data_IF_742522913252
#
_entry.id   IF_742522913252
#
_cell.length_a   1.000
_cell.length_b   1.000
_cell.length_c   1.000
_cell.angle_alpha   90.00
_cell.angle_beta   90.00
_cell.angle_gamma   90.00
#
_symmetry.space_group_name_H-M   'P 1'
#
loop_
_entity.id
_entity.type
_entity.pdbx_description
1 polymer ?
#
# COMPACT_ATOMS: atom_id res chain seq x y z
N UNK A 1 -26.94 6.59 -8.15
CA UNK A 1 -26.83 5.19 -9.15
C UNK A 1 -26.86 4.25 -8.70
N UNK A 2 -26.51 2.88 -8.76
CA UNK A 2 -26.11 1.41 -8.07
C UNK A 2 -25.54 0.34 -8.69
N UNK A 3 -24.65 -0.06 -8.45
CA UNK A 3 -24.16 -0.86 -8.95
C UNK A 3 -23.70 -2.31 -8.32
N UNK A 4 -23.07 -3.00 -9.02
CA UNK A 4 -22.55 -4.94 -7.93
C UNK A 4 -21.22 -4.86 -9.18
N UNK A 5 -20.55 -5.25 -8.16
CA UNK A 5 -18.82 -5.79 -9.19
C UNK A 5 -18.68 -7.21 -8.85
N UNK A 6 -18.78 -8.11 -9.87
CA UNK A 6 -19.16 -9.44 -9.68
C UNK A 6 -17.61 -10.08 -10.21
N UNK A 7 -17.29 -10.91 -9.51
CA UNK A 7 -16.09 -12.12 -9.76
C UNK A 7 -16.49 -12.29 -11.24
N UNK A 8 -15.46 -12.23 -12.33
CA UNK A 8 -15.90 -12.32 -13.78
C UNK A 8 -14.82 -13.55 -14.46
N UNK A 9 -13.51 -13.17 -13.74
CA UNK A 9 -12.40 -14.05 -14.06
C UNK A 9 -11.56 -14.48 -12.79
N UNK A 10 -10.48 -15.78 -12.69
CA UNK A 10 -9.68 -15.89 -11.60
C UNK A 10 -8.28 -16.40 -12.27
N UNK A 11 -7.25 -16.35 -12.00
CA UNK A 11 -5.85 -16.75 -12.46
C UNK A 11 -5.86 -18.60 -12.30
N UNK A 12 -6.46 -18.85 -11.18
CA UNK A 12 -6.70 -20.40 -10.98
C UNK A 12 -8.31 -20.89 -11.77
N UNK A 13 -7.56 -21.81 -12.51
CA UNK A 13 -9.25 -22.64 -13.45
C UNK A 13 -9.88 -23.29 -12.66
N UNK A 14 -10.30 -23.28 -11.35
CA UNK A 14 -11.25 -23.82 -10.96
C UNK A 14 -11.84 -23.01 -10.12
N UNK A 15 -11.23 -21.92 -9.78
CA UNK A 15 -12.15 -20.52 -9.45
C UNK A 15 -12.79 -19.70 -10.38
N UNK A 16 -11.86 -19.75 -11.73
CA UNK A 16 -12.51 -19.20 -13.10
C UNK A 16 -13.56 -19.62 -13.44
N UNK A 17 -13.39 -20.76 -13.12
CA UNK A 17 -14.95 -21.42 -13.69
C UNK A 17 -15.87 -21.55 -12.68
N UNK A 18 -15.82 -21.52 -11.40
CA UNK A 18 -16.71 -20.93 -10.84
C UNK A 18 -17.01 -19.46 -10.77
N UNK A 19 -16.41 -18.79 -10.89
CA UNK A 19 -16.66 -17.26 -11.49
C UNK A 19 -17.60 -17.08 -12.89
N UNK A 20 -17.26 -17.82 -13.94
CA UNK A 20 -17.97 -18.01 -14.84
C UNK A 20 -19.39 -18.16 -14.69
N UNK A 21 -19.40 -19.12 -13.83
CA UNK A 21 -20.97 -19.70 -13.72
C UNK A 21 -22.09 -18.71 -12.96
N UNK A 22 -21.27 -18.11 -11.95
CA UNK A 22 -22.01 -17.17 -11.55
C UNK A 22 -22.48 -15.53 -12.25
N UNK A 23 -21.08 -15.36 -13.27
CA UNK A 23 -21.30 -14.17 -13.74
C UNK A 23 -22.02 -13.74 -14.83
N UNK A 24 -22.62 -15.15 -15.58
CA UNK A 24 -23.29 -14.76 -16.42
C UNK A 24 -24.72 -15.02 -16.25
N UNK A 25 -25.23 -15.36 -15.23
CA UNK A 25 -26.53 -15.16 -14.57
C UNK A 25 -26.62 -13.83 -14.01
N UNK A 26 -25.54 -13.55 -12.79
CA UNK A 26 -25.60 -12.12 -12.33
C UNK A 26 -25.77 -10.77 -12.88
N UNK A 27 -24.77 -10.83 -13.62
CA UNK A 27 -24.82 -9.74 -14.70
C UNK A 27 -26.04 -9.45 -15.11
N UNK A 28 -26.65 -10.21 -16.02
CA UNK A 28 -28.09 -10.58 -16.93
C UNK A 28 -29.08 -10.01 -15.70
N UNK A 29 -29.04 -10.97 -14.33
CA UNK A 29 -30.14 -10.31 -13.97
C UNK A 29 -30.11 -8.99 -13.20
N UNK A 30 -29.07 -8.70 -12.62
CA UNK A 30 -28.36 -7.34 -12.16
C UNK A 30 -28.97 -6.39 -13.11
N UNK A 31 -28.35 -6.17 -14.29
CA UNK A 31 -28.93 -5.30 -15.31
C UNK A 31 -30.55 -4.91 -15.72
N UNK A 32 -30.66 -6.18 -15.51
CA UNK A 32 -32.86 -5.90 -15.88
C UNK A 32 -33.19 -5.43 -14.31
N UNK A 33 -32.52 -5.94 -13.07
CA UNK A 33 -33.21 -5.05 -12.38
C UNK A 33 -32.46 -3.60 -12.25
N UNK A 34 -31.91 -2.86 -13.36
CA UNK A 34 -31.36 -1.42 -13.09
C UNK A 34 -30.44 -1.17 -12.81
N UNK A 35 -29.62 -2.58 -12.00
CA UNK A 35 -28.04 -2.12 -11.99
C UNK A 35 -27.21 -1.84 -13.26
N UNK A 36 -25.97 -1.40 -12.65
CA UNK A 36 -25.06 -1.08 -13.14
C UNK A 36 -24.07 -2.43 -12.75
N UNK A 37 -23.36 -2.93 -13.38
CA UNK A 37 -22.21 -4.32 -13.51
C UNK A 37 -20.68 -3.81 -13.91
N UNK A 38 -19.94 -4.23 -13.08
CA UNK A 38 -18.40 -4.59 -13.11
C UNK A 38 -18.29 -5.78 -13.05
N UNK A 39 -17.25 -6.19 -14.15
CA UNK A 39 -16.52 -7.43 -13.88
C UNK A 39 -15.47 -7.02 -12.70
N UNK A 40 -14.94 -7.80 -11.97
CA UNK A 40 -13.19 -8.20 -11.31
C UNK A 40 -12.87 -9.41 -12.05
N UNK A 41 -10.86 -9.60 -12.23
CA UNK A 41 -10.30 -10.27 -12.62
C UNK A 41 -9.54 -10.44 -10.97
N UNK A 42 -9.46 -11.90 -10.32
CA UNK A 42 -8.45 -12.00 -9.36
C UNK A 42 -7.07 -12.69 -9.88
N UNK A 43 -6.03 -11.66 -9.31
CA UNK A 43 -5.00 -11.65 -9.83
C UNK A 43 -4.04 -13.23 -8.79
N UNK A 44 -3.10 -13.65 -9.94
CA UNK A 44 -2.31 -14.60 -9.50
C UNK A 44 -0.79 -14.19 -9.83
N UNK A 45 0.61 -13.72 -8.87
CA UNK A 45 1.65 -13.13 -9.63
C UNK A 45 2.64 -14.63 -9.55
N UNK A 46 3.29 -14.74 -10.97
CA UNK A 46 4.02 -15.64 -10.98
C UNK A 46 5.46 -16.10 -9.86
N UNK A 47 6.40 -16.90 -9.42
CA UNK A 47 7.14 -16.88 -8.64
C UNK A 47 8.32 -17.16 -9.71
N UNK A 48 8.53 -15.21 -9.76
CA UNK A 48 9.64 -15.70 -10.82
C UNK A 48 10.52 -14.18 -10.62
N UNK A 49 11.82 -13.84 -10.92
CA UNK A 49 12.59 -12.47 -10.66
C UNK A 49 12.86 -12.05 -12.60
N UNK A 50 12.41 -12.90 -13.41
CA UNK A 50 12.77 -12.39 -14.75
C UNK A 50 11.60 -11.63 -15.38
N UNK A 51 11.44 -10.25 -15.93
CA UNK A 51 10.87 -9.58 -16.07
C UNK A 51 10.01 -9.78 -17.02
N UNK A 52 11.06 -10.75 -18.15
CA UNK A 52 10.59 -11.10 -19.07
C UNK A 52 9.25 -12.11 -19.28
N UNK A 53 9.13 -12.79 -18.34
CA UNK A 53 8.69 -14.22 -17.87
C UNK A 53 6.93 -13.19 -16.97
N UNK A 54 6.86 -12.35 -16.06
CA UNK A 54 6.34 -11.52 -15.62
C UNK A 54 5.59 -10.62 -16.42
N UNK A 55 6.04 -10.14 -17.45
CA UNK A 55 5.44 -9.19 -18.57
C UNK A 55 4.34 -10.33 -19.17
N UNK A 56 5.32 -11.21 -19.90
CA UNK A 56 4.19 -12.42 -20.70
C UNK A 56 3.00 -13.28 -19.49
N UNK A 57 3.08 -13.22 -18.14
CA UNK A 57 2.05 -13.79 -17.31
C UNK A 57 1.28 -12.75 -16.94
N UNK A 58 1.26 -11.65 -17.33
CA UNK A 58 0.51 -10.43 -16.86
C UNK A 58 -0.12 -10.43 -17.82
N UNK A 59 -0.08 -10.11 -19.37
CA UNK A 59 -0.37 -10.15 -20.62
C UNK A 59 -1.34 -11.70 -20.32
N UNK A 60 -1.04 -12.57 -20.45
CA UNK A 60 -1.75 -13.85 -20.58
C UNK A 60 -2.95 -13.84 -19.30
N UNK A 61 -2.75 -13.37 -18.25
CA UNK A 61 -3.91 -13.36 -17.65
C UNK A 61 -5.00 -12.27 -17.72
N UNK A 62 -4.33 -10.88 -18.78
CA UNK A 62 -5.13 -9.94 -19.36
C UNK A 62 -6.19 -10.25 -20.21
N UNK A 63 -5.11 -11.01 -21.14
CA UNK A 63 -5.91 -11.85 -22.06
C UNK A 63 -7.18 -12.85 -21.91
N UNK A 64 -6.82 -13.38 -20.82
CA UNK A 64 -8.30 -14.18 -20.10
C UNK A 64 -9.49 -13.61 -19.94
N UNK A 65 -8.95 -12.65 -18.87
CA UNK A 65 -10.41 -11.63 -18.68
C UNK A 65 -11.22 -11.02 -19.89
N UNK A 66 -10.14 -10.24 -21.11
CA UNK A 66 -10.61 -10.19 -22.15
C UNK A 66 -11.10 -11.14 -22.86
N UNK A 67 -10.74 -12.19 -23.10
CA UNK A 67 -11.76 -13.56 -23.83
C UNK A 67 -12.94 -13.60 -22.80
N UNK A 68 -13.01 -13.19 -21.74
CA UNK A 68 -14.34 -13.40 -20.87
C UNK A 68 -15.19 -12.66 -21.22
N UNK A 69 -15.07 -11.10 -21.24
CA UNK A 69 -15.57 -10.15 -21.52
C UNK A 69 -16.39 -10.03 -23.06
N UNK A 70 -15.35 -10.78 -24.37
CA UNK A 70 -15.87 -10.77 -25.59
C UNK A 70 -16.17 -12.05 -25.12
N UNK A 71 -16.78 -12.97 -24.68
CA UNK A 71 -17.76 -14.40 -24.80
C UNK A 71 -19.22 -13.56 -24.33
N UNK A 72 -18.88 -12.70 -23.37
CA UNK A 72 -20.34 -11.52 -23.37
C UNK A 72 -21.09 -10.85 -24.09
N UNK A 73 -20.33 -10.96 -25.19
CA UNK A 73 -20.94 -10.00 -25.93
C UNK A 73 -20.09 -8.54 -25.89
N UNK A 74 -19.01 -8.48 -25.03
CA UNK A 74 -17.89 -7.40 -24.75
C UNK A 74 -18.95 -6.16 -23.98
N UNK A 75 -18.32 -5.05 -24.08
CA UNK A 75 -19.22 -3.54 -23.16
C UNK A 75 -20.54 -3.54 -23.73
N UNK A 76 -21.30 -3.56 -22.49
CA UNK A 76 -22.87 -2.52 -23.10
C UNK A 76 -22.68 -1.17 -21.92
N UNK A 77 -23.94 -0.78 -21.88
CA UNK A 77 -23.56 0.52 -21.39
C UNK A 77 -23.95 0.66 -19.97
N UNK A 78 -24.38 -0.52 -19.32
CA UNK A 78 -24.43 -0.65 -18.04
C UNK A 78 -23.07 -1.19 -17.18
N UNK A 79 -21.89 -1.60 -18.39
CA UNK A 79 -21.27 -2.00 -17.99
C UNK A 79 -19.63 -1.07 -17.45
N UNK A 80 -19.58 -1.71 -16.04
CA UNK A 80 -18.17 -0.22 -15.46
C UNK A 80 -16.81 -1.05 -16.31
N UNK A 81 -15.83 -0.69 -16.34
CA UNK A 81 -14.55 -1.01 -16.72
C UNK A 81 -14.56 -2.08 -16.12
N UNK A 82 -13.45 -3.08 -16.54
CA UNK A 82 -12.96 -4.59 -15.30
C UNK A 82 -12.03 -3.87 -15.11
N UNK A 83 -11.90 -5.01 -13.14
CA UNK A 83 -11.57 -4.33 -12.02
C UNK A 83 -10.36 -5.50 -12.14
N UNK A 84 -9.14 -5.63 -12.03
CA UNK A 84 -8.23 -6.00 -11.16
C UNK A 84 -7.84 -6.17 -10.05
N UNK A 85 -8.14 -6.70 -9.58
CA UNK A 85 -8.21 -7.35 -7.87
C UNK A 85 -6.80 -8.44 -7.87
N UNK A 86 -6.34 -7.33 -6.96
CA UNK A 86 -4.46 -7.39 -7.02
C UNK A 86 -4.37 -6.91 -5.19
N UNK A 87 -4.15 -8.10 -4.26
CA UNK A 87 -3.82 -8.14 -2.79
C UNK A 87 -3.29 -9.03 -2.08
N UNK A 88 -2.87 -9.93 -3.41
CA UNK A 88 -1.52 -11.19 -2.29
C UNK A 88 -0.21 -10.60 -3.18
N UNK A 89 0.69 -10.72 -2.94
CA UNK A 89 2.19 -11.00 -3.28
C UNK A 89 2.79 -11.83 -3.17
N UNK A 90 2.04 -12.73 -2.26
CA UNK A 90 2.89 -14.10 -1.76
C UNK A 90 3.10 -15.16 -3.41
N UNK A 91 4.04 -15.02 -3.57
CA UNK A 91 4.26 -16.53 -4.77
C UNK A 91 4.97 -17.74 -4.57
N UNK A 92 4.94 -18.10 -3.09
CA UNK A 92 5.30 -19.27 -2.77
C UNK A 92 4.81 -19.50 -1.58
N UNK A 93 4.07 -20.70 -1.10
CA UNK A 93 3.30 -20.81 0.02
C UNK A 93 4.20 -22.18 1.22
N UNK A 94 3.85 -22.16 1.96
CA UNK A 94 4.27 -24.11 3.13
C UNK A 94 3.15 -24.52 2.56
N UNK A 95 3.40 -25.57 2.94
CA UNK A 95 1.94 -26.63 2.77
C UNK A 95 0.98 -26.32 4.34
N UNK A 96 1.57 -25.40 5.31
CA UNK A 96 0.77 -25.00 6.37
C UNK A 96 -0.04 -23.71 6.01
N UNK A 97 -0.23 -23.13 4.52
CA UNK A 97 -0.52 -22.16 3.87
C UNK A 97 0.07 -20.79 4.33
N UNK A 98 1.11 -20.93 5.23
CA UNK A 98 1.95 -19.78 5.03
C UNK A 98 2.66 -18.82 4.09
N UNK A 99 3.61 -17.99 3.60
CA UNK A 99 3.89 -17.08 2.80
C UNK A 99 5.44 -17.80 3.10
N UNK A 100 5.91 -18.57 1.78
CA UNK A 100 7.48 -18.28 2.11
C UNK A 100 7.93 -17.21 1.20
N UNK A 101 7.49 -17.19 0.07
CA UNK A 101 8.33 -15.81 -0.46
C UNK A 101 6.84 -15.43 -1.29
N UNK A 102 7.61 -13.55 -1.42
CA UNK A 102 6.65 -12.63 -1.62
C UNK A 102 7.68 -11.74 -2.97
N UNK A 103 6.83 -11.58 -3.96
CA UNK A 103 7.07 -11.22 -5.30
C UNK A 103 8.03 -9.33 -4.98
N UNK A 104 9.21 -9.34 -5.41
CA UNK A 104 9.38 -7.75 -5.12
C UNK A 104 8.41 -6.65 -5.82
N UNK A 105 8.52 -5.27 -5.23
CA UNK A 105 7.77 -4.45 -5.45
C UNK A 105 7.73 -3.90 -6.64
N UNK A 106 8.97 -3.50 -7.20
CA UNK A 106 8.70 -2.89 -8.45
C UNK A 106 8.46 -4.42 -9.67
N UNK A 107 8.76 -5.77 -8.99
CA UNK A 107 7.77 -6.62 -10.20
C UNK A 107 6.63 -7.04 -9.89
N UNK A 108 5.79 -6.90 -8.84
CA UNK A 108 4.46 -6.58 -8.84
C UNK A 108 3.95 -5.39 -9.70
N UNK A 109 4.75 -3.94 -9.45
CA UNK A 109 4.39 -3.07 -10.16
C UNK A 109 4.10 -3.20 -11.14
N UNK A 110 5.30 -3.76 -12.12
CA UNK A 110 5.43 -4.12 -13.43
C UNK A 110 4.64 -5.14 -14.04
N UNK A 111 4.32 -5.91 -12.88
CA UNK A 111 2.83 -7.33 -13.82
C UNK A 111 1.21 -6.10 -13.66
N UNK A 112 1.39 -5.33 -12.44
CA UNK A 112 0.08 -4.38 -12.66
C UNK A 112 0.07 -3.61 -13.88
N UNK A 113 0.84 -2.88 -13.97
CA UNK A 113 0.92 -1.66 -14.70
C UNK A 113 0.79 -2.72 -16.55
N UNK A 114 1.54 -3.78 -16.39
CA UNK A 114 1.50 -4.35 -18.02
C UNK A 114 0.22 -4.77 -17.90
N UNK A 115 -0.60 -5.49 -16.93
CA UNK A 115 -2.09 -6.19 -17.18
C UNK A 115 -2.74 -5.07 -17.39
N UNK A 116 -2.99 -3.81 -16.69
CA UNK A 116 -3.53 -2.57 -17.00
C UNK A 116 -3.88 -2.06 -18.44
N UNK A 117 -2.62 -1.78 -18.48
CA UNK A 117 -2.39 -1.53 -20.18
C UNK A 117 -2.86 -2.40 -21.39
N UNK A 118 -2.50 -3.71 -21.00
CA UNK A 118 -3.08 -4.41 -22.07
C UNK A 118 -4.39 -4.58 -22.21
N UNK A 119 -5.16 -4.71 -21.34
CA UNK A 119 -6.88 -4.48 -20.74
C UNK A 119 -7.35 -3.06 -21.31
N UNK A 120 -6.81 -1.82 -21.15
CA UNK A 120 -7.16 -0.53 -22.03
C UNK A 120 -6.97 -1.00 -23.38
N UNK A 121 -5.90 -1.72 -23.69
CA UNK A 121 -5.42 -1.23 -25.20
C UNK A 121 -6.41 -2.30 -26.26
N UNK A 122 -6.61 -3.01 -25.73
CA UNK A 122 -7.66 -4.41 -25.91
C UNK A 122 -9.39 -3.34 -25.94
N UNK A 123 -9.82 -3.14 -24.57
CA UNK A 123 -11.05 -2.86 -24.39
C UNK A 123 -11.55 -1.02 -24.76
N UNK A 124 -10.71 -0.58 -24.89
CA UNK A 124 -10.65 0.70 -24.99
C UNK A 124 -11.19 1.70 -23.77
N UNK A 125 -10.89 0.88 -22.86
CA UNK A 125 -11.11 1.61 -21.30
C UNK A 125 -10.20 1.26 -20.49
N UNK A 126 -9.96 2.47 -19.79
CA UNK A 126 -9.53 2.04 -18.40
C UNK A 126 -9.72 1.10 -17.33
N UNK A 127 -8.75 0.04 -17.14
CA UNK A 127 -9.44 -1.10 -16.23
C UNK A 127 -9.16 -0.47 -14.90
N UNK A 128 -10.40 -0.66 -13.88
CA UNK A 128 -10.10 -0.23 -12.61
C UNK A 128 -9.41 -1.32 -11.68
N UNK A 129 -7.99 -0.58 -11.05
CA UNK A 129 -7.03 -1.18 -9.82
C UNK A 129 -8.04 -1.52 -8.68
N UNK A 130 -8.19 -2.47 -7.89
CA UNK A 130 -8.65 -2.79 -6.48
C UNK A 130 -7.43 -3.40 -5.99
N UNK A 131 -7.23 -2.77 -4.64
CA UNK A 131 -6.72 -3.90 -3.85
C UNK A 131 -7.00 -2.85 -2.08
N UNK A 132 -5.96 -3.50 -1.09
CA UNK A 132 -6.43 -2.13 0.10
C UNK A 132 -4.75 -1.62 0.03
N UNK A 133 -5.52 -0.41 1.36
CA UNK A 133 -4.41 0.41 1.57
C UNK A 133 -2.89 0.15 1.59
N UNK A 134 -2.80 -0.98 2.81
CA UNK A 134 -1.71 -1.64 2.98
C UNK A 134 -1.02 -2.25 2.25
N UNK A 135 -1.79 -2.90 0.78
CA UNK A 135 -0.60 -3.77 0.08
C UNK A 135 -0.19 -2.71 -0.65
N UNK A 136 -0.99 -1.68 -1.30
CA UNK A 136 -0.51 -0.57 -2.16
C UNK A 136 0.70 0.19 -1.59
N UNK A 137 0.68 0.50 -0.08
CA UNK A 137 2.08 0.75 0.58
C UNK A 137 3.32 -0.40 0.31
N UNK A 138 2.49 -1.66 1.40
CA UNK A 138 3.91 -2.19 1.75
C UNK A 138 4.64 -3.53 0.11
N UNK A 139 3.74 -3.48 -0.89
CA UNK A 139 3.95 -4.74 -1.82
C UNK A 139 4.02 -3.56 -3.10
N UNK A 140 3.44 -2.56 -3.33
CA UNK A 140 3.45 -2.17 -4.48
C UNK A 140 4.74 -0.86 -4.74
N UNK A 141 5.46 -0.10 -5.93
CA UNK A 141 6.04 0.58 -5.86
C UNK A 141 5.05 1.93 -6.12
N UNK A 142 5.53 3.12 -5.87
CA UNK A 142 4.74 4.26 -6.06
C UNK A 142 4.91 4.42 -7.93
N UNK A 143 3.68 4.91 -8.68
CA UNK A 143 3.99 4.70 -10.10
C UNK A 143 3.22 5.90 -10.63
N UNK A 144 3.31 7.25 -11.31
CA UNK A 144 2.80 7.80 -11.78
C UNK A 144 1.86 7.42 -13.17
N UNK A 145 2.12 6.32 -13.67
CA UNK A 145 1.26 5.75 -14.57
C UNK A 145 0.70 4.88 -13.70
N UNK A 146 0.23 4.39 -12.82
CA UNK A 146 -0.31 3.83 -12.19
C UNK A 146 -1.95 4.95 -11.64
N UNK A 147 -1.80 5.94 -11.03
CA UNK A 147 -2.73 6.85 -11.12
C UNK A 147 -3.15 7.24 -11.91
N UNK A 148 -2.87 6.54 -12.94
CA UNK A 148 -3.52 7.28 -14.31
C UNK A 148 -4.90 6.01 -14.42
N UNK A 149 -4.92 5.11 -13.45
CA UNK A 149 -6.35 4.52 -13.27
C UNK A 149 -7.15 4.54 -12.53
N UNK A 150 -8.16 4.35 -12.42
CA UNK A 150 -9.83 4.27 -11.41
C UNK A 150 -8.99 3.45 -10.34
N UNK A 151 -8.93 4.00 -9.07
CA UNK A 151 -8.69 3.15 -8.00
C UNK A 151 -10.22 2.66 -6.90
N UNK A 152 -10.39 1.15 -6.87
CA UNK A 152 -11.20 0.53 -6.17
C UNK A 152 -10.27 0.61 -5.02
N UNK A 153 -10.27 1.66 -3.74
CA UNK A 153 -9.98 1.08 -2.64
C UNK A 153 -10.55 0.55 -1.40
N UNK A 154 -10.05 -0.65 -0.65
CA UNK A 154 -10.59 -1.43 0.37
C UNK A 154 -10.11 -0.42 1.61
N UNK A 155 -10.79 -0.50 2.25
CA UNK A 155 -10.60 0.28 3.89
C UNK A 155 -11.82 -0.23 4.82
N UNK A 156 -11.62 -0.92 5.62
CA UNK A 156 -13.10 -1.05 6.28
C UNK A 156 -13.28 -0.16 7.81
N UNK A 157 -13.76 -0.19 8.80
CA UNK A 157 -14.63 -0.06 10.00
C UNK A 157 -14.51 1.45 9.83
N UNK A 158 -14.78 1.96 8.55
CA UNK A 158 -15.09 3.44 8.63
C UNK A 158 -16.58 3.92 8.39
N UNK A 159 -17.34 4.57 8.54
CA UNK A 159 -18.12 5.06 7.71
C UNK A 159 -18.22 5.68 6.77
N UNK A 160 -18.69 5.94 5.66
CA UNK A 160 -18.95 6.46 4.08
C UNK A 160 -19.66 7.81 4.26
N UNK A 161 -20.62 7.65 5.32
CA UNK A 161 -21.58 8.94 5.34
C UNK A 161 -21.37 9.67 6.51
N UNK A 162 -20.17 9.47 6.91
CA UNK A 162 -19.33 10.82 7.60
C UNK A 162 -18.37 11.46 6.63
N UNK A 163 -19.04 12.93 6.91
CA UNK A 163 -17.94 13.86 6.00
C UNK A 163 -16.51 13.79 6.18
N UNK A 164 -16.10 13.34 7.08
CA UNK A 164 -14.46 13.43 7.36
C UNK A 164 -14.19 12.28 7.23
N UNK A 165 -14.47 11.37 7.16
CA UNK A 165 -14.34 9.77 6.94
C UNK A 165 -13.78 9.62 5.16
N UNK A 166 -12.40 9.43 5.34
CA UNK A 166 -11.64 9.03 3.83
C UNK A 166 -10.82 7.93 4.26
N UNK A 167 -10.87 6.84 2.87
CA UNK A 167 -9.94 5.30 2.67
C UNK A 167 -8.73 6.18 2.67
N UNK A 168 -7.48 5.64 3.14
CA UNK A 168 -6.44 5.55 2.59
C UNK A 168 -6.06 6.09 4.01
N UNK A 169 -6.38 6.90 5.20
CA UNK A 169 -5.68 7.18 6.04
C UNK A 169 -4.86 6.07 7.19
N UNK A 170 -4.50 6.32 8.43
CA UNK A 170 -4.03 6.05 9.81
C UNK A 170 -4.29 7.23 10.85
N UNK A 171 -5.09 7.37 11.52
CA UNK A 171 -5.80 8.33 12.11
C UNK A 171 -4.68 8.78 12.97
N UNK A 172 -3.53 8.04 13.68
CA UNK A 172 -3.18 7.90 14.62
C UNK A 172 -1.34 8.63 14.04
N UNK A 173 -0.93 8.10 12.74
CA UNK A 173 0.06 8.06 11.86
C UNK A 173 0.29 9.19 11.02
N UNK A 174 -1.19 9.41 10.25
CA UNK A 174 -0.90 10.21 8.88
C UNK A 174 -2.17 9.03 8.07
N UNK A 175 -1.10 8.64 7.08
CA UNK A 175 -1.79 7.51 5.50
C UNK A 175 -0.82 6.72 5.04
N UNK A 176 -1.77 5.68 4.59
CA UNK A 176 -1.17 4.96 3.75
C UNK A 176 -0.27 5.49 2.78
N UNK A 177 0.97 5.39 2.24
CA UNK A 177 1.67 6.14 0.39
C UNK A 177 1.65 4.90 0.12
N UNK A 178 0.95 5.51 -1.51
CA UNK A 178 0.74 4.76 -2.46
C UNK A 178 0.71 5.61 -3.74
N UNK A 179 0.63 5.04 -4.82
CA UNK A 179 0.10 5.64 -6.13
C UNK A 179 -0.35 7.10 -6.39
N UNK A 180 -2.05 6.40 -5.57
CA UNK A 180 -2.96 7.45 -5.55
C UNK A 180 -2.94 8.55 -4.52
N UNK A 181 -1.63 8.35 -3.48
CA UNK A 181 -1.53 9.17 -2.55
C UNK A 181 -1.68 10.84 -2.62
N UNK A 182 -2.72 11.71 -2.13
CA UNK A 182 -2.21 12.96 -2.50
C UNK A 182 -1.42 13.78 -0.84
N UNK A 183 -1.06 15.17 -1.66
CA UNK A 183 -0.10 15.50 -0.58
C UNK A 183 -0.56 16.25 0.86
N UNK A 184 -2.28 16.07 0.71
CA UNK A 184 -2.75 16.32 2.22
C UNK A 184 -2.91 14.73 2.81
N UNK A 185 -2.71 13.52 2.61
CA UNK A 185 -2.64 12.22 3.29
C UNK A 185 -3.94 11.68 3.04
N UNK A 186 -4.95 12.29 1.80
CA UNK A 186 -5.53 11.36 1.00
C UNK A 186 -5.22 10.83 0.31
N UNK A 187 -6.53 9.83 -0.56
CA UNK A 187 -5.96 9.03 -1.31
C UNK A 187 -6.93 9.91 -2.76
N UNK A 188 -6.90 9.41 -4.15
CA UNK A 188 -7.61 9.84 -5.27
C UNK A 188 -8.01 8.37 -4.77
N UNK A 189 -9.73 7.80 -4.96
CA UNK A 189 -10.63 6.62 -5.37
C UNK A 189 -11.65 6.96 -5.43
N UNK A 190 -11.97 5.84 -6.67
CA UNK A 190 -13.07 6.01 -7.29
C UNK A 190 -14.27 4.82 -6.79
N UNK A 191 -13.99 3.92 -6.62
CA UNK A 191 -14.83 3.03 -5.34
C UNK A 191 -14.00 3.18 -4.53
N UNK A 192 -15.15 2.72 -3.01
CA UNK A 192 -14.77 2.60 -1.51
C UNK A 192 -15.39 1.10 -1.28
N UNK A 193 -14.21 0.36 -1.02
CA UNK A 193 -14.80 -0.96 -0.43
C UNK A 193 -14.85 -0.55 0.72
N UNK A 194 -16.07 -0.69 1.94
CA UNK A 194 -15.87 0.00 3.16
C UNK A 194 -16.39 -0.79 4.34
N UNK A 195 -16.79 -2.41 3.95
CA UNK A 195 -17.18 -3.07 4.35
C UNK A 195 -17.25 -4.77 3.73
N UNK A 196 -16.97 -5.57 4.47
CA UNK A 196 -16.44 -7.14 4.00
C UNK A 196 -18.22 -7.60 4.59
N UNK A 197 -18.50 -7.01 5.34
CA UNK A 197 -19.58 -7.72 6.78
C UNK A 197 -21.27 -7.38 6.68
N UNK A 198 -21.03 -6.38 4.92
CA UNK A 198 -22.54 -6.20 5.24
C UNK A 198 -23.84 -7.65 4.79
N UNK A 199 -25.04 -7.46 5.51
CA UNK A 199 -26.25 -8.46 5.53
C UNK A 199 -26.50 -8.78 3.89
N UNK A 200 -26.15 -9.80 3.42
CA UNK A 200 -26.41 -10.09 2.13
C UNK A 200 -27.66 -9.88 2.17
N UNK A 201 -28.96 -10.54 2.91
CA UNK A 201 -30.21 -10.46 2.70
C UNK A 201 -30.91 -9.14 2.71
N UNK A 202 -30.29 -7.90 3.15
CA UNK A 202 -30.27 -6.66 3.12
C UNK A 202 -30.75 -6.50 1.56
N UNK A 203 -29.87 -6.80 0.71
CA UNK A 203 -29.56 -6.34 -0.22
C UNK A 203 -29.62 -7.98 -1.77
N UNK A 204 -30.64 -8.46 -1.24
CA UNK A 204 -31.14 -9.83 -1.98
C UNK A 204 -29.90 -10.46 -2.01
N UNK A 205 -29.22 -10.40 -1.51
CA UNK A 205 -28.20 -11.53 -1.95
C UNK A 205 -27.94 -12.90 -0.61
N UNK A 206 -27.91 -13.53 -1.23
CA UNK A 206 -28.07 -15.18 -0.08
C UNK A 206 -27.17 -15.15 0.53
N UNK A 207 -25.81 -15.07 0.35
CA UNK A 207 -24.54 -14.62 1.34
C UNK A 207 -24.91 -14.34 2.82
N UNK A 208 -24.31 -14.53 3.62
CA UNK A 208 -24.04 -13.98 4.81
C UNK A 208 -23.67 -12.89 5.36
N UNK A 209 -22.50 -12.85 4.25
CA UNK A 209 -22.06 -11.49 4.01
C UNK A 209 -22.04 -11.39 2.78
N UNK A 210 -21.74 -9.71 2.88
CA UNK A 210 -21.52 -8.87 1.30
C UNK A 210 -20.61 -7.66 1.76
N UNK A 211 -20.04 -7.49 0.13
CA UNK A 211 -18.53 -6.25 0.59
C UNK A 211 -19.88 -5.47 -0.06
N UNK A 212 -19.96 -4.28 0.89
CA UNK A 212 -19.97 -2.55 0.47
C UNK A 212 -19.50 -1.98 -0.14
N UNK A 213 -19.96 -1.02 -0.99
CA UNK A 213 -19.22 -0.23 -1.81
C UNK A 213 -19.79 1.07 -2.02
N UNK A 214 -19.07 2.58 -1.88
CA UNK A 214 -19.67 3.34 -2.13
C UNK A 214 -18.69 4.09 -3.70
N UNK A 215 -19.65 4.91 -4.52
CA UNK A 215 -18.97 5.35 -5.47
C UNK A 215 -18.19 7.48 -5.35
N UNK A 216 -17.42 7.62 -5.88
CA UNK A 216 -17.37 8.78 -5.86
C UNK A 216 -17.39 9.95 -6.83
N UNK A 217 -18.08 10.61 -6.66
CA UNK A 217 -18.64 11.77 -7.71
C UNK A 217 -19.90 11.73 -8.05
N UNK A 218 -20.37 12.55 -8.97
CA UNK A 218 -21.39 12.71 -9.78
C UNK A 218 -22.04 11.27 -10.33
N UNK A 219 -23.46 11.69 -10.74
CA UNK A 219 -23.96 10.40 -11.86
C UNK A 219 -23.40 10.62 -12.85
N UNK A 220 -23.28 12.03 -13.49
CA UNK A 220 -22.21 12.37 -14.66
C UNK A 220 -20.61 11.56 -14.87
N UNK A 221 -19.68 11.60 -13.67
CA UNK A 221 -18.77 10.95 -13.67
C UNK A 221 -18.78 9.58 -13.04
N UNK A 222 -19.84 9.06 -13.03
CA UNK A 222 -19.90 7.41 -12.96
C UNK A 222 -20.30 7.24 -13.98
N UNK A 223 -21.15 7.54 -14.84
CA UNK A 223 -21.35 7.66 -16.63
C UNK A 223 -19.86 8.01 -17.22
N UNK A 224 -19.42 8.83 -17.10
CA UNK A 224 -18.02 9.07 -17.89
C UNK A 224 -17.50 7.81 -17.79
N UNK A 225 -17.06 7.34 -16.17
CA UNK A 225 -16.71 5.92 -16.26
C UNK A 225 -17.05 4.72 -16.90
N UNK A 226 -18.59 4.69 -16.94
CA UNK A 226 -18.64 3.58 -17.87
C UNK A 226 -18.60 3.52 -19.06
N UNK A 227 -18.63 4.84 -19.57
CA UNK A 227 -18.08 5.31 -21.42
C UNK A 227 -16.93 5.13 -21.59
N UNK A 228 -15.70 4.75 -20.66
CA UNK A 228 -14.49 4.67 -20.84
C UNK A 228 -13.98 6.13 -20.55
N UNK A 229 -14.20 7.44 -20.39
CA UNK A 229 -14.04 8.40 -20.61
C UNK A 229 -13.40 9.23 -19.41
N UNK A 230 -13.39 8.46 -18.31
CA UNK A 230 -12.58 9.12 -17.02
C UNK A 230 -11.56 9.10 -16.68
N UNK A 231 -10.90 10.46 -16.25
CA UNK A 231 -9.75 10.91 -16.69
C UNK A 231 -9.55 10.90 -14.74
N UNK A 232 -7.91 10.80 -13.90
CA UNK A 232 -7.81 11.52 -12.63
C UNK A 232 -8.34 12.77 -12.53
N UNK A 233 -8.91 13.02 -11.28
CA UNK A 233 -9.34 14.50 -11.22
C UNK A 233 -7.48 15.25 -10.69
N UNK A 234 -7.44 16.56 -11.34
CA UNK A 234 -6.58 17.12 -10.70
C UNK A 234 -6.58 17.54 -9.20
N UNK A 235 -5.08 17.03 -8.33
CA UNK A 235 -5.14 16.98 -7.19
C UNK A 235 -2.96 17.27 -6.66
N UNK A 236 -2.95 17.75 -5.89
CA UNK A 236 -1.70 17.77 -4.93
C UNK A 236 -1.19 16.51 -5.04
N UNK A 237 -0.61 16.05 -5.79
CA UNK A 237 -0.08 14.29 -5.84
C UNK A 237 1.28 14.53 -4.42
N UNK A 238 1.68 13.46 -3.79
CA UNK A 238 2.44 13.11 -3.11
C UNK A 238 3.59 12.91 -4.44
N UNK A 239 4.96 13.92 -4.14
CA UNK A 239 6.28 14.24 -4.79
C UNK A 239 6.60 12.36 -4.70
N UNK A 240 7.42 11.86 -5.78
CA UNK A 240 8.19 10.75 -5.37
C UNK A 240 9.45 10.63 -6.14
N UNK A 241 10.29 10.96 -4.83
CA UNK A 241 11.43 10.90 -4.45
C UNK A 241 11.90 13.02 -4.75
N UNK A 242 11.42 13.53 -4.15
CA UNK A 242 11.63 14.78 -4.13
C UNK A 242 12.99 15.20 -3.38
N UNK A 243 13.84 16.05 -3.44
CA UNK A 243 14.94 16.17 -3.45
C UNK A 243 15.04 16.48 -1.62
N UNK A 244 16.09 16.69 -1.30
CA UNK A 244 15.89 17.06 0.27
C UNK A 244 17.29 17.44 0.63
N UNK A 245 17.24 17.98 2.10
CA UNK A 245 18.52 18.75 2.34
C UNK A 245 18.38 18.20 3.80
N UNK A 246 19.79 17.72 4.32
CA UNK A 246 19.73 17.66 5.59
C UNK A 246 20.78 18.68 6.42
N UNK A 247 20.06 18.60 7.64
CA UNK A 247 21.16 19.99 8.60
C UNK A 247 21.14 18.92 9.94
N UNK A 248 22.64 19.07 10.78
CA UNK A 248 22.77 18.83 11.44
C UNK A 248 22.27 19.78 12.70
N UNK A 249 21.89 19.78 13.60
CA UNK A 249 21.75 20.36 14.41
C UNK A 249 22.88 20.35 15.39
N UNK A 250 22.96 18.89 16.50
CA UNK A 250 23.50 19.32 17.40
C UNK A 250 24.10 17.80 17.32
N UNK A 251 25.26 17.65 18.08
CA UNK A 251 25.66 16.02 18.39
C UNK A 251 25.96 16.12 19.94
N UNK A 252 25.93 15.22 20.77
CA UNK A 252 25.77 15.47 22.29
C UNK A 252 26.42 13.77 22.39
N UNK A 253 28.21 13.81 22.96
CA UNK A 253 28.56 12.53 23.28
C UNK A 253 29.20 12.65 24.21
N UNK A 254 29.69 11.34 25.63
CA UNK A 254 30.51 11.37 26.33
C UNK A 254 31.47 10.30 26.46
N UNK A 255 30.87 9.39 26.91
CA UNK A 255 31.68 8.05 27.19
C UNK A 255 30.77 6.75 26.82
N UNK A 256 31.69 5.96 25.97
CA UNK A 256 30.84 4.60 25.37
C UNK A 256 29.95 4.11 26.61
N UNK A 257 29.61 4.84 27.38
CA UNK A 257 28.15 4.10 28.72
C UNK A 257 27.26 4.88 28.53
N UNK A 258 27.37 5.48 28.05
CA UNK A 258 26.49 6.65 27.68
C UNK A 258 25.89 6.34 26.02
N UNK A 259 24.52 7.13 25.68
CA UNK A 259 23.78 6.80 24.36
C UNK A 259 24.41 8.34 23.93
N UNK A 260 24.83 8.45 21.94
CA UNK A 260 25.02 9.75 21.55
C UNK A 260 23.42 9.79 21.30
N UNK A 261 23.51 11.19 21.26
CA UNK A 261 22.05 11.83 20.78
C UNK A 261 22.30 13.38 19.25
N UNK A 262 21.22 12.84 18.18
CA UNK A 262 22.11 13.07 17.34
C UNK A 262 20.79 14.15 17.19
N UNK A 263 20.72 15.53 16.91
CA UNK A 263 19.51 16.00 16.26
C UNK A 263 19.63 17.01 15.08
N UNK A 264 18.70 16.18 14.36
CA UNK A 264 18.89 16.62 12.74
C UNK A 264 17.65 17.25 12.33
N UNK A 265 17.65 18.00 11.43
CA UNK A 265 16.66 18.57 10.60
C UNK A 265 16.78 17.68 9.18
N UNK A 266 15.74 17.91 8.43
CA UNK A 266 15.43 17.05 6.69
C UNK A 266 14.59 18.07 6.72
N UNK A 267 14.83 18.60 5.07
CA UNK A 267 13.60 19.64 4.26
C UNK A 267 13.74 19.36 3.27
N UNK A 268 12.31 19.82 2.60
CA UNK A 268 12.25 19.35 0.98
C UNK A 268 13.07 20.20 0.48
N UNK A 269 13.01 20.90 -1.36
CA UNK A 269 13.53 21.43 -1.87
C UNK A 269 13.10 22.89 -1.68
N UNK A 270 11.81 22.41 -1.45
CA UNK A 270 10.78 24.08 -0.76
C UNK A 270 10.95 24.68 0.24
N UNK A 271 12.25 23.83 1.14
CA UNK A 271 11.99 24.89 2.44
C UNK A 271 11.06 24.33 3.38
N UNK A 272 10.10 23.85 3.06
CA UNK A 272 9.09 23.19 3.88
C UNK A 272 9.94 21.75 4.81
N UNK A 273 9.75 21.34 6.29
CA UNK A 273 9.84 20.07 6.77
C UNK A 273 9.54 18.80 5.96
N UNK A 274 10.32 17.92 5.80
CA UNK A 274 9.52 16.24 5.21
C UNK A 274 8.63 15.82 6.23
N UNK A 275 7.49 15.21 5.52
CA UNK A 275 6.93 14.63 6.05
C UNK A 275 6.92 12.94 6.39
N UNK A 276 7.82 12.22 5.95
CA UNK A 276 7.65 10.96 5.92
C UNK A 276 9.43 10.20 6.13
N UNK A 277 9.63 9.69 6.21
CA UNK A 277 10.97 8.64 6.82
C UNK A 277 11.09 9.03 7.91
N UNK A 278 12.94 8.30 8.33
CA UNK A 278 13.29 8.60 9.32
C UNK A 278 14.54 8.98 9.45
N UNK A 279 16.05 8.65 10.29
CA UNK A 279 17.25 8.77 10.70
C UNK A 279 17.39 7.57 11.38
N UNK A 280 19.28 7.47 10.38
CA UNK A 280 19.70 6.13 11.18
C UNK A 280 21.31 6.52 10.67
N UNK A 281 22.26 6.17 11.93
CA UNK A 281 23.54 6.23 11.68
C UNK A 281 24.40 5.07 11.21
N UNK A 282 24.94 4.82 10.07
CA UNK A 282 25.60 4.65 9.60
C UNK A 282 27.32 4.57 9.68
N UNK A 283 27.91 3.75 10.53
CA UNK A 283 29.45 3.26 10.67
C UNK A 283 30.17 3.42 9.07
N UNK A 284 31.39 3.56 8.83
CA UNK A 284 32.25 3.13 7.40
C UNK A 284 32.42 2.08 7.59
N UNK A 285 33.18 1.90 8.79
CA UNK A 285 33.34 0.16 9.11
C UNK A 285 32.88 -0.47 9.35
N UNK A 286 32.58 -1.49 8.34
CA UNK A 286 31.50 -2.51 8.26
C UNK A 286 31.45 -3.54 9.79
N UNK A 287 32.88 -3.59 10.49
CA UNK A 287 33.08 -4.38 11.92
C UNK A 287 32.35 -3.94 12.43
N UNK A 288 32.23 -2.31 12.04
CA UNK A 288 31.34 -1.70 13.68
C UNK A 288 29.94 -1.66 14.06
N UNK A 289 29.50 -2.57 14.30
CA UNK A 289 28.04 -2.86 14.78
C UNK A 289 27.51 -2.08 16.27
N UNK A 290 26.50 -1.35 15.16
CA UNK A 290 25.87 -0.30 15.88
C UNK A 290 24.88 -1.24 17.31
N UNK A 291 24.86 -1.26 18.39
CA UNK A 291 24.60 -2.21 19.31
C UNK A 291 22.85 -1.65 19.24
N UNK A 292 22.28 -0.95 19.12
CA UNK A 292 20.72 -0.01 19.17
C UNK A 292 20.94 1.51 18.61
N UNK A 293 19.80 1.66 17.82
CA UNK A 293 19.73 2.88 17.09
C UNK A 293 17.85 3.45 17.76
N UNK A 294 17.39 4.46 17.85
CA UNK A 294 16.31 4.51 18.11
C UNK A 294 15.93 6.05 17.67
N UNK A 295 15.14 6.63 16.22
CA UNK A 295 14.90 7.58 15.41
C UNK A 295 13.77 8.32 16.29
N UNK A 296 13.60 8.96 17.12
CA UNK A 296 12.52 9.87 17.67
C UNK A 296 11.96 10.96 16.78
N UNK A 297 10.84 11.00 16.13
CA UNK A 297 10.41 12.22 15.26
C UNK A 297 10.02 13.33 16.44
N UNK A 298 10.47 14.45 16.77
CA UNK A 298 10.50 15.47 17.64
C UNK A 298 9.33 16.58 17.05
N UNK A 299 9.73 16.68 15.54
CA UNK A 299 8.63 17.64 15.03
C UNK A 299 8.66 17.18 13.69
N UNK A 300 7.97 17.73 12.44
CA UNK A 300 8.01 17.62 11.13
C UNK A 300 9.41 17.92 10.74
N UNK A 301 9.59 16.83 9.68
CA UNK A 301 11.22 17.11 9.61
C UNK A 301 12.23 17.22 10.33
N UNK A 302 12.22 16.39 11.69
CA UNK A 302 12.98 16.95 12.87
C UNK A 302 13.11 15.53 13.71
N UNK A 303 14.27 14.90 14.30
CA UNK A 303 14.55 13.86 14.78
C UNK A 303 15.59 14.12 15.94
N UNK A 304 14.98 13.26 16.66
CA UNK A 304 16.32 13.26 17.74
C UNK A 304 16.82 11.47 17.46
N UNK A 305 18.14 11.36 17.04
CA UNK A 305 18.45 9.71 16.75
C UNK A 305 19.37 9.70 18.09
N UNK A 306 19.11 8.49 18.96
CA UNK A 306 20.13 8.04 20.09
C UNK A 306 20.87 7.11 19.40
N UNK A 307 22.00 6.84 19.69
CA UNK A 307 22.76 5.58 18.92
C UNK A 307 23.83 5.03 20.11
N UNK A 308 23.54 3.60 20.40
CA UNK A 308 24.38 3.12 21.80
C UNK A 308 24.97 1.74 21.07
N UNK A 309 26.26 1.64 22.05
CA UNK A 309 27.22 1.61 22.15
C UNK A 309 28.42 0.83 20.55
N UNK A 310 28.60 2.24 20.28
CA UNK A 310 30.11 2.45 19.74
C UNK A 310 31.30 2.47 20.08
N UNK A 311 32.27 1.71 19.49
CA UNK A 311 33.69 1.86 20.57
C UNK A 311 33.95 3.62 21.26
N UNK A 312 35.12 3.11 22.22
CA UNK A 312 35.67 4.70 22.30
C UNK A 312 36.69 4.95 20.92
N UNK A 313 36.63 6.40 20.80
CA UNK A 313 37.40 6.62 20.04
C UNK A 313 36.49 7.25 18.93
N UNK A 314 37.32 7.66 17.75
CA UNK A 314 36.57 8.47 16.40
C UNK A 314 35.70 7.24 15.34
N UNK A 315 34.45 7.31 15.72
CA UNK A 315 33.59 6.86 14.56
C UNK A 315 33.46 7.20 13.40
N UNK A 316 34.08 6.96 12.22
CA UNK A 316 33.30 8.04 11.31
C UNK A 316 32.45 7.04 10.47
N UNK A 317 31.17 7.77 9.65
CA UNK A 317 30.53 7.33 9.50
C UNK A 317 29.29 8.35 8.54
N UNK A 318 27.99 8.09 7.85
CA UNK A 318 27.25 9.04 7.86
C UNK A 318 26.16 8.91 8.26
N UNK A 319 25.34 10.16 8.30
CA UNK A 319 24.34 10.50 9.13
C UNK A 319 22.78 10.04 7.62
N UNK A 320 22.48 9.21 8.10
CA UNK A 320 21.46 9.01 6.60
C UNK A 320 19.89 9.62 6.64
N UNK A 321 19.36 10.29 5.92
CA UNK A 321 17.64 10.27 6.20
C UNK A 321 17.48 9.04 4.96
N UNK A 322 16.41 8.33 5.48
CA UNK A 322 15.62 7.39 4.86
C UNK A 322 14.24 7.11 4.67
N UNK A 323 13.57 7.25 3.36
CA UNK A 323 12.41 7.50 3.28
C UNK A 323 11.69 6.10 2.59
N UNK A 324 11.34 5.64 3.10
CA UNK A 324 10.65 3.99 2.59
C UNK A 324 9.45 4.12 1.63
N UNK A 325 8.61 5.17 1.83
CA UNK A 325 7.68 5.69 1.12
C UNK A 325 7.78 6.11 -0.13
N UNK A 326 9.21 6.46 -0.73
CA UNK A 326 10.14 7.07 -1.59
C UNK A 326 9.60 8.52 -1.71
N UNK A 327 8.72 9.31 -1.09
CA UNK A 327 8.20 10.65 -1.30
C UNK A 327 9.29 11.23 -1.11
N UNK A 328 9.62 11.57 0.08
CA UNK A 328 11.08 12.18 -0.52
C UNK A 328 12.43 11.24 -0.36
N UNK A 329 13.39 12.03 -1.42
CA UNK A 329 14.52 11.03 -1.76
C UNK A 329 15.47 11.08 -0.22
N UNK A 330 16.47 10.16 -0.30
CA UNK A 330 17.37 9.59 0.84
C UNK A 330 18.22 10.37 0.66
N UNK A 331 18.89 10.62 1.75
CA UNK A 331 20.33 11.77 1.92
C UNK A 331 20.64 11.55 2.92
N UNK A 332 22.27 12.15 2.65
CA UNK A 332 23.26 11.78 3.67
C UNK A 332 24.37 12.63 4.02
N UNK A 333 24.73 12.68 5.50
CA UNK A 333 25.74 13.78 5.40
C UNK A 333 26.87 12.99 6.17
N UNK A 334 27.90 13.26 5.84
CA UNK A 334 28.89 12.66 6.76
C UNK A 334 28.93 13.36 7.93
N UNK A 335 29.61 12.05 9.06
CA UNK A 335 29.19 12.37 10.18
C UNK A 335 30.25 11.68 11.32
N UNK A 336 31.25 12.21 12.20
CA UNK A 336 32.40 11.34 12.54
C UNK A 336 31.67 11.60 14.33
N UNK A 337 31.71 10.78 15.32
CA UNK A 337 31.50 10.87 16.20
C UNK A 337 32.60 10.48 17.31
N UNK A 338 32.84 11.38 18.12
CA UNK A 338 33.92 10.67 18.78
C UNK A 338 33.48 10.66 20.29
N UNK A 339 34.04 9.30 21.02
CA UNK A 339 33.88 8.92 22.00
C UNK A 339 34.91 8.65 23.18
N UNK A 340 35.28 8.70 24.28
CA UNK A 340 35.78 8.67 25.74
C UNK A 340 35.64 6.88 25.80
N UNK A 341 36.49 6.35 26.69
CA UNK A 341 36.10 5.11 27.05
C UNK A 341 35.27 5.19 28.31
N UNK A 342 34.31 4.72 28.70
CA UNK A 342 33.67 4.95 30.14
C UNK A 342 34.03 4.00 30.79
N UNK A 343 33.84 5.03 32.41
CA UNK A 343 34.60 3.97 33.27
C UNK A 343 34.00 2.51 33.47
N UNK A 344 34.26 1.53 33.75
CA UNK A 344 34.34 0.11 33.88
C UNK A 344 33.11 0.22 35.29
N UNK A 345 32.02 -0.20 34.95
CA UNK A 345 31.05 -0.49 35.28
C UNK A 345 30.80 -1.92 36.23
N UNK A 346 31.11 -2.47 37.71
CA UNK A 346 30.62 -3.38 37.85
C UNK A 346 29.63 -4.68 37.37
N UNK A 347 29.75 -5.84 36.49
CA UNK A 347 28.84 -6.40 35.94
C UNK A 347 27.35 -7.01 36.50
N UNK A 348 26.48 -6.62 35.89
CA UNK A 348 25.08 -6.77 36.50
C UNK A 348 25.02 -8.17 36.94
N UNK A 349 23.94 -8.56 38.20
CA UNK A 349 23.83 -10.04 38.29
C UNK A 349 22.36 -10.38 37.09
N UNK A 350 22.28 -11.01 36.53
CA UNK A 350 20.78 -11.29 36.15
C UNK A 350 19.35 -11.33 36.92
N UNK A 351 18.90 -10.45 36.78
CA UNK A 351 17.51 -10.52 37.53
C UNK A 351 16.61 -11.18 36.21
N UNK A 352 15.72 -12.13 36.72
CA UNK A 352 14.76 -12.84 35.69
C UNK A 352 13.41 -12.22 35.61
N UNK A 353 13.13 -11.39 34.02
CA UNK A 353 12.31 -10.82 34.41
C UNK A 353 10.89 -11.71 34.14
N UNK A 354 9.87 -11.70 34.41
CA UNK A 354 8.87 -12.18 33.99
C UNK A 354 8.32 -12.11 32.28
N UNK A 355 7.98 -13.16 31.74
CA UNK A 355 7.89 -13.40 30.28
C UNK A 355 5.91 -13.20 30.33
N UNK A 356 5.63 -11.57 29.08
CA UNK A 356 4.28 -11.34 29.76
C UNK A 356 3.29 -12.57 29.00
N UNK A 357 2.67 -13.80 28.81
CA UNK A 357 1.90 -14.02 27.97
C UNK A 357 0.59 -13.05 27.45
N UNK A 358 0.79 -13.32 26.15
CA UNK A 358 -0.21 -12.26 25.13
C UNK A 358 -1.45 -13.12 24.79
N UNK A 359 -2.50 -12.46 25.44
CA UNK A 359 -3.27 -12.87 25.43
C UNK A 359 -4.16 -12.86 23.77
N UNK A 360 -5.24 -14.08 22.79
CA UNK A 360 -5.76 -13.48 21.91
C UNK A 360 -6.65 -12.30 21.82
N UNK A 361 -6.48 -11.72 20.52
CA UNK A 361 -7.12 -10.51 20.11
C UNK A 361 -8.38 -10.92 19.26
N UNK A 362 -9.32 -10.41 19.63
CA UNK A 362 -10.68 -10.64 19.36
C UNK A 362 -11.26 -9.78 17.79
N UNK A 363 -10.69 -9.93 16.54
CA UNK A 363 -10.87 -9.24 15.33
C UNK A 363 -12.53 -8.80 15.06
N UNK A 364 -13.14 -9.16 15.95
CA UNK A 364 -14.66 -8.66 15.62
C UNK A 364 -15.33 -7.48 16.73
N UNK A 365 -14.72 -7.29 17.94
CA UNK A 365 -14.42 -6.45 19.33
C UNK A 365 -14.79 -5.22 18.33
N UNK A 366 -15.30 -4.44 18.04
CA UNK A 366 -16.31 -2.83 17.59
C UNK A 366 -16.95 -2.92 16.37
N UNK A 367 -16.86 -4.10 15.64
CA UNK A 367 -17.85 -4.03 14.32
C UNK A 367 -19.31 -4.04 14.39
N UNK A 368 -19.50 -3.97 15.19
CA UNK A 368 -20.89 -4.27 15.96
C UNK A 368 -21.20 -2.89 16.80
N UNK A 369 -21.72 -2.19 16.92
CA UNK A 369 -22.99 -1.34 17.99
C UNK A 369 -24.26 -1.15 16.98
N UNK A 370 -25.41 -1.63 18.12
CA UNK A 370 -27.11 -1.93 18.11
C UNK A 370 -27.48 -0.75 16.96
#
# INVERSE_FOLDING_TARGET
>A
MRFVLIKGSDAQEAADAAALKWLVTDRSSAQAAGLYTGMYHFAYLPNSTDEAYIIRDAKAQAQKVIWRLASLGGYNERDLPVALDLENNCVKRSSSGGCLKYMPRSLVTLWAETWLETVEEKTGRKPILYSYAQFLESAMSRSEKLRQYPLWLAHYGINPADPISQPGQRPTIGCFVHSWSTANCSSQWQIWQYSSCGIGKKYGVPSSRLDLNVFRGTPENFLALTKGKWQPEPADMMPIKEPTSINLISITSTDTNKPVEVNVEVFRSIGSPVVTGTVVFRPSDEKIKVKKQTATRSASGRWELKIEGLPAGVTSGTLNYVDMSKTHADNELPLAINLMQGPDLPTPTPTAKPKPTKKPVDSCAKQIKH
#
